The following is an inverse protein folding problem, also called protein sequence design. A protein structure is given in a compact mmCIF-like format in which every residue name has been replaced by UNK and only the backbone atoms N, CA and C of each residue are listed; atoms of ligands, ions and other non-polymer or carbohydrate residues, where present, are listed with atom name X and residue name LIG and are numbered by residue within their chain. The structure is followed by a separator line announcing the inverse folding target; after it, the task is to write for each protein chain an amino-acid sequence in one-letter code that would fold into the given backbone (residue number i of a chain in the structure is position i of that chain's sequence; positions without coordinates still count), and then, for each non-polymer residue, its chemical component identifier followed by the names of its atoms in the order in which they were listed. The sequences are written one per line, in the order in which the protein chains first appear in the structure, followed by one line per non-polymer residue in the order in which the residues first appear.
data_IF_579619200059
#
_entry.id   IF_579619200059
#
_cell.length_a   1.000
_cell.length_b   1.000
_cell.length_c   1.000
_cell.angle_alpha   90.00
_cell.angle_beta   90.00
_cell.angle_gamma   90.00
#
_symmetry.space_group_name_H-M   'P 1'
#
loop_
_entity.id
_entity.type
_entity.pdbx_description
1 polymer ?
#
# COMPACT_ATOMS: atom_id res chain seq x y z
N UNK A 1 -15.93 -74.79 17.21
CA UNK A 1 -15.39 -75.78 15.85
C UNK A 1 -14.42 -74.65 15.62
N UNK A 2 -12.96 -74.26 15.88
CA UNK A 2 -11.65 -74.97 15.56
C UNK A 2 -11.66 -74.27 14.12
N UNK A 3 -10.24 -73.76 13.53
CA UNK A 3 -8.97 -73.60 14.30
C UNK A 3 -7.95 -73.21 13.88
N UNK A 4 -7.06 -72.18 13.83
CA UNK A 4 -5.64 -72.02 14.20
C UNK A 4 -4.72 -73.06 12.85
N UNK A 5 -3.66 -72.02 12.58
CA UNK A 5 -2.50 -72.32 12.93
C UNK A 5 -1.43 -71.61 11.48
N UNK A 6 -0.80 -70.63 12.25
CA UNK A 6 0.40 -70.27 11.65
C UNK A 6 2.03 -71.64 12.09
N UNK A 7 2.72 -71.73 11.01
CA UNK A 7 3.96 -71.00 11.10
C UNK A 7 5.41 -70.82 10.21
N UNK A 8 6.05 -69.82 10.30
CA UNK A 8 7.75 -69.55 10.37
C UNK A 8 8.16 -70.39 8.87
N UNK A 9 9.43 -69.47 7.93
CA UNK A 9 10.55 -69.92 7.81
C UNK A 9 10.75 -68.48 7.54
N UNK A 10 12.20 -67.92 7.02
CA UNK A 10 13.18 -67.95 7.54
C UNK A 10 14.24 -67.18 6.78
N UNK A 11 15.50 -67.04 6.52
CA UNK A 11 16.09 -65.97 6.16
C UNK A 11 17.33 -66.30 4.99
N UNK A 12 17.91 -65.59 4.34
CA UNK A 12 19.10 -64.87 4.91
C UNK A 12 19.24 -63.32 4.23
N UNK A 13 19.71 -62.10 4.66
CA UNK A 13 20.35 -61.33 3.85
C UNK A 13 21.76 -61.97 3.78
N UNK A 14 22.86 -61.54 2.84
CA UNK A 14 23.34 -60.46 2.65
C UNK A 14 23.32 -59.16 1.70
N UNK A 15 24.07 -58.68 1.56
CA UNK A 15 25.10 -57.63 2.06
C UNK A 15 25.23 -56.09 1.01
N UNK A 16 25.42 -54.82 1.46
CA UNK A 16 26.07 -53.69 1.11
C UNK A 16 27.62 -53.76 1.05
N UNK A 17 28.32 -52.93 -0.58
CA UNK A 17 29.31 -52.67 0.24
C UNK A 17 29.23 -50.51 0.61
N UNK A 18 30.07 -50.91 1.50
CA UNK A 18 30.58 -49.36 1.91
C UNK A 18 31.55 -48.80 1.11
N UNK A 19 31.59 -47.55 0.85
CA UNK A 19 33.04 -47.15 0.73
C UNK A 19 33.02 -45.66 1.53
N UNK A 20 33.66 -45.28 2.64
CA UNK A 20 34.00 -44.15 3.42
C UNK A 20 34.87 -43.84 2.41
N UNK A 21 35.51 -42.47 2.52
CA UNK A 21 36.49 -41.86 2.84
C UNK A 21 36.20 -39.92 2.74
N UNK A 22 36.38 -39.36 4.21
CA UNK A 22 36.89 -38.62 5.32
C UNK A 22 37.89 -37.47 4.09
N UNK A 23 38.19 -36.55 4.44
CA UNK A 23 37.86 -35.68 5.60
C UNK A 23 38.27 -34.06 5.10
N UNK A 24 37.92 -33.01 5.96
CA UNK A 24 38.53 -31.76 6.27
C UNK A 24 37.85 -30.71 5.26
N UNK A 25 37.62 -29.39 6.22
CA UNK A 25 38.07 -28.03 5.90
C UNK A 25 36.72 -26.96 5.77
N UNK A 26 36.72 -26.20 6.57
CA UNK A 26 35.45 -25.16 6.99
C UNK A 26 36.98 -24.21 6.72
N UNK A 27 36.87 -22.85 6.17
CA UNK A 27 37.02 -22.00 7.03
C UNK A 27 35.76 -20.87 6.68
N UNK A 28 35.68 -20.15 7.67
CA UNK A 28 35.12 -18.72 7.98
C UNK A 28 35.72 -17.33 7.23
N UNK A 29 34.57 -16.70 6.83
CA UNK A 29 34.99 -14.89 6.97
C UNK A 29 35.84 -14.86 5.93
N UNK A 30 35.71 -13.88 4.76
CA UNK A 30 36.53 -12.75 4.69
C UNK A 30 35.78 -11.79 3.71
N UNK A 31 35.74 -10.68 3.21
CA UNK A 31 34.93 -9.18 2.27
C UNK A 31 35.62 -9.43 0.84
N UNK A 32 34.59 -9.44 -0.20
CA UNK A 32 35.13 -9.20 -1.68
C UNK A 32 36.32 -7.77 -1.73
N UNK A 33 37.08 -7.89 -1.47
CA UNK A 33 38.05 -6.87 -1.90
C UNK A 33 38.30 -7.36 -3.54
N UNK A 34 37.98 -5.96 -4.56
CA UNK A 34 38.38 -6.34 -5.63
C UNK A 34 39.90 -6.83 -6.18
N UNK A 35 39.63 -7.98 -6.99
CA UNK A 35 40.94 -8.44 -7.40
C UNK A 35 40.85 -8.37 -8.55
N UNK A 36 42.07 -7.78 -9.57
CA UNK A 36 42.30 -7.75 -11.09
C UNK A 36 42.67 -9.71 -11.38
N UNK A 37 41.54 -10.19 -12.33
CA UNK A 37 42.26 -10.95 -13.05
C UNK A 37 42.93 -11.23 -14.14
N UNK A 38 44.12 -11.77 -14.30
CA UNK A 38 45.22 -12.15 -15.54
C UNK A 38 44.46 -12.57 -16.41
N UNK A 39 44.29 -12.21 -18.16
CA UNK A 39 43.33 -13.36 -18.46
C UNK A 39 44.33 -13.71 -19.17
N UNK A 40 45.59 -14.71 -18.69
CA UNK A 40 46.10 -16.18 -19.37
C UNK A 40 45.17 -17.61 -18.84
N UNK A 41 44.35 -17.49 -19.46
CA UNK A 41 44.11 -19.33 -19.15
C UNK A 41 42.17 -19.23 -19.10
N UNK A 42 41.53 -18.62 -19.85
CA UNK A 42 39.74 -18.31 -19.50
C UNK A 42 39.58 -19.57 -20.88
N UNK A 43 38.42 -20.51 -20.74
CA UNK A 43 37.83 -20.55 -22.02
C UNK A 43 36.99 -19.75 -22.93
N UNK A 44 36.68 -20.10 -23.87
CA UNK A 44 36.21 -18.93 -25.37
C UNK A 44 34.97 -18.90 -24.24
N UNK A 45 34.10 -19.18 -23.86
CA UNK A 45 32.71 -18.87 -23.08
C UNK A 45 32.96 -17.92 -22.33
N UNK A 46 34.30 -17.94 -21.54
CA UNK A 46 34.11 -16.78 -20.19
C UNK A 46 34.48 -15.51 -20.85
N UNK A 47 35.28 -15.63 -22.03
CA UNK A 47 35.66 -14.37 -22.86
C UNK A 47 34.33 -13.78 -23.49
N UNK A 48 33.63 -14.90 -23.57
CA UNK A 48 32.64 -13.94 -24.72
C UNK A 48 31.42 -13.11 -23.44
N UNK A 49 31.52 -13.91 -22.67
CA UNK A 49 30.28 -13.16 -21.20
C UNK A 49 30.88 -12.08 -20.63
N UNK A 50 32.43 -11.71 -20.17
CA UNK A 50 33.22 -10.69 -19.82
C UNK A 50 33.26 -9.83 -20.74
N UNK A 51 33.16 -9.78 -22.30
CA UNK A 51 33.34 -8.73 -23.24
C UNK A 51 31.65 -8.20 -23.47
N UNK A 52 30.64 -9.01 -23.41
CA UNK A 52 29.34 -8.45 -23.16
C UNK A 52 29.08 -7.45 -22.11
N UNK A 53 29.26 -7.90 -20.82
CA UNK A 53 29.67 -7.11 -19.30
C UNK A 53 30.29 -5.74 -19.57
N UNK A 54 31.53 -5.90 -20.41
CA UNK A 54 31.89 -4.56 -20.66
C UNK A 54 31.54 -3.87 -21.35
N UNK A 55 30.99 -4.24 -22.68
CA UNK A 55 30.08 -3.47 -23.35
C UNK A 55 28.87 -2.65 -22.72
N UNK A 56 28.21 -2.96 -22.15
CA UNK A 56 27.04 -3.31 -21.46
C UNK A 56 26.89 -2.10 -20.68
N UNK A 57 28.52 -1.88 -19.76
CA UNK A 57 29.32 -1.40 -19.17
C UNK A 57 29.25 0.22 -19.76
N UNK A 58 30.13 -0.09 -21.05
CA UNK A 58 30.40 1.04 -21.75
C UNK A 58 29.08 1.91 -22.41
N UNK A 59 28.31 1.19 -22.47
CA UNK A 59 27.09 1.94 -23.03
C UNK A 59 25.94 2.50 -22.13
N UNK A 60 26.20 1.94 -21.17
CA UNK A 60 25.55 2.80 -19.91
C UNK A 60 26.27 4.29 -19.33
N UNK A 61 27.36 4.12 -19.81
CA UNK A 61 28.51 5.17 -19.63
C UNK A 61 27.76 6.16 -20.40
N UNK A 62 27.83 5.91 -21.82
CA UNK A 62 27.78 6.61 -22.70
C UNK A 62 26.26 7.70 -22.53
N UNK A 63 25.13 6.61 -22.00
CA UNK A 63 23.88 7.14 -22.08
C UNK A 63 23.97 7.83 -20.98
N UNK A 64 24.31 7.84 -19.83
CA UNK A 64 24.98 9.20 -18.29
C UNK A 64 25.35 10.14 -18.97
N UNK A 65 26.57 10.25 -19.86
CA UNK A 65 26.85 11.09 -20.35
C UNK A 65 26.38 12.04 -21.40
N UNK A 66 25.96 11.72 -21.75
CA UNK A 66 24.49 12.13 -23.24
C UNK A 66 23.61 12.95 -22.41
N UNK A 67 23.26 12.21 -21.13
CA UNK A 67 22.25 13.04 -20.45
C UNK A 67 22.92 14.25 -19.73
N UNK A 68 24.05 13.85 -18.90
CA UNK A 68 24.80 15.17 -18.42
C UNK A 68 24.83 16.15 -19.45
N UNK A 69 24.88 16.02 -20.66
CA UNK A 69 25.31 17.00 -21.73
C UNK A 69 24.04 18.31 -22.18
N UNK A 70 23.29 17.12 -22.21
CA UNK A 70 22.13 18.03 -22.09
C UNK A 70 21.03 18.93 -21.08
N UNK A 71 21.97 19.06 -20.12
CA UNK A 71 21.66 19.70 -19.01
C UNK A 71 22.68 21.21 -18.94
N UNK A 72 23.68 21.12 -19.81
CA UNK A 72 24.34 22.12 -19.73
C UNK A 72 23.66 23.41 -21.25
N UNK A 73 22.96 23.83 -21.30
CA UNK A 73 22.60 24.72 -22.09
C UNK A 73 21.77 25.65 -20.95
N UNK A 74 22.61 26.68 -21.30
CA UNK A 74 21.53 28.26 -20.60
C UNK A 74 20.32 28.47 -21.16
N UNK A 75 19.24 29.21 -20.69
CA UNK A 75 18.45 29.41 -21.15
C UNK A 75 18.37 30.73 -21.70
N UNK A 76 17.84 31.37 -22.62
CA UNK A 76 17.87 32.97 -23.44
C UNK A 76 16.93 33.68 -22.13
N UNK A 77 17.70 34.90 -21.56
CA UNK A 77 17.05 36.01 -20.74
C UNK A 77 15.80 36.58 -21.37
N UNK A 78 15.19 36.39 -20.22
CA UNK A 78 13.55 36.89 -20.43
C UNK A 78 13.55 38.70 -19.88
N UNK A 79 12.89 39.07 -21.08
CA UNK A 79 12.57 40.39 -21.14
C UNK A 79 11.86 41.06 -19.96
N UNK A 80 11.46 41.89 -19.41
CA UNK A 80 10.40 42.70 -18.18
C UNK A 80 9.48 42.47 -18.63
N UNK A 81 7.80 42.72 -18.00
CA UNK A 81 6.77 43.10 -17.62
C UNK A 81 6.16 42.47 -16.54
N UNK A 82 5.04 43.01 -15.96
CA UNK A 82 4.55 44.21 -14.69
C UNK A 82 3.89 42.97 -13.61
N UNK A 83 4.23 43.83 -12.59
CA UNK A 83 3.75 43.57 -11.05
C UNK A 83 2.25 43.98 -11.41
N UNK A 84 1.28 42.37 -10.80
CA UNK A 84 -0.40 43.05 -10.33
C UNK A 84 -0.23 43.79 -9.27
N UNK A 85 -1.36 44.34 -8.71
CA UNK A 85 -1.67 44.94 -7.57
C UNK A 85 -2.08 44.10 -6.16
N UNK A 86 -1.51 44.45 -5.44
CA UNK A 86 -1.97 44.22 -3.97
C UNK A 86 -3.76 44.59 -3.46
N UNK A 87 -4.71 43.77 -3.81
CA UNK A 87 -5.78 44.44 -3.12
C UNK A 87 -6.69 42.76 -2.97
N UNK A 88 -6.81 41.57 -4.10
CA UNK A 88 -7.10 40.60 -4.12
C UNK A 88 -6.76 39.04 -3.21
N UNK A 89 -6.45 39.53 -1.92
CA UNK A 89 -5.57 38.52 -1.42
C UNK A 89 -6.36 38.04 0.21
N UNK A 90 -6.94 38.41 0.75
CA UNK A 90 -7.71 38.54 1.67
C UNK A 90 -8.83 37.30 1.97
N UNK A 91 -9.55 36.79 1.05
CA UNK A 91 -10.89 35.80 0.59
C UNK A 91 -10.65 34.41 0.61
N UNK A 92 -9.32 33.76 0.62
CA UNK A 92 -8.97 32.65 0.16
C UNK A 92 -7.86 31.46 1.21
N UNK A 93 -8.71 32.37 2.40
CA UNK A 93 -8.74 31.31 4.32
C UNK A 93 -9.46 31.20 4.82
N UNK A 94 -10.87 30.14 4.54
CA UNK A 94 -11.94 29.48 5.34
C UNK A 94 -12.14 28.52 4.64
N UNK A 95 -10.90 27.31 3.98
CA UNK A 95 -11.94 26.11 3.43
C UNK A 95 -10.64 24.64 3.37
N UNK A 96 -10.18 24.90 4.99
CA UNK A 96 -9.54 23.91 5.50
C UNK A 96 -9.69 23.10 6.81
N UNK A 97 -10.74 22.58 7.06
CA UNK A 97 -10.76 22.57 8.17
C UNK A 97 -12.37 21.88 8.55
N UNK A 98 -12.79 20.76 7.93
CA UNK A 98 -13.79 19.93 8.70
C UNK A 98 -13.44 18.47 8.34
N UNK A 99 -12.32 17.92 9.54
CA UNK A 99 -12.57 16.31 9.72
C UNK A 99 -12.37 15.96 11.21
N UNK A 100 -13.87 16.07 11.28
CA UNK A 100 -14.34 15.86 12.67
C UNK A 100 -16.04 15.71 12.69
N UNK A 101 -16.86 14.85 12.95
CA UNK A 101 -18.17 15.11 13.25
C UNK A 101 -18.83 14.03 12.28
N UNK A 102 -18.84 13.23 12.06
CA UNK A 102 -20.21 12.23 12.16
C UNK A 102 -20.21 10.82 12.85
N UNK A 103 -20.20 11.17 13.73
CA UNK A 103 -20.74 10.44 14.78
C UNK A 103 -21.75 10.80 15.87
N UNK A 104 -22.71 10.90 15.83
CA UNK A 104 -24.37 10.76 16.69
C UNK A 104 -25.60 11.41 15.55
N UNK A 105 -26.24 10.17 15.50
CA UNK A 105 -27.72 10.58 15.16
C UNK A 105 -28.54 11.05 16.25
N UNK A 106 -29.21 11.99 16.00
CA UNK A 106 -30.45 12.90 16.43
C UNK A 106 -30.92 13.35 17.66
N UNK A 107 -30.70 14.82 17.62
CA UNK A 107 -32.30 15.67 18.11
C UNK A 107 -31.89 16.14 19.16
N UNK A 108 -32.75 17.22 19.05
CA UNK A 108 -33.18 18.40 20.09
C UNK A 108 -32.14 19.05 21.18
N UNK A 109 -32.61 20.49 20.64
CA UNK A 109 -32.11 21.66 21.78
C UNK A 109 -31.68 21.32 23.00
N UNK A 110 -30.42 21.81 23.67
CA UNK A 110 -30.51 22.73 25.00
C UNK A 110 -28.74 23.23 25.18
N UNK A 111 -28.68 24.38 25.64
CA UNK A 111 -27.82 25.46 26.12
C UNK A 111 -27.13 24.93 27.34
N UNK A 112 -25.94 24.87 27.97
CA UNK A 112 -25.04 25.27 28.31
C UNK A 112 -23.93 25.49 28.67
N UNK A 113 -23.38 26.87 28.59
CA UNK A 113 -21.93 27.32 29.07
C UNK A 113 -21.00 25.83 29.29
N UNK A 114 -19.37 26.55 28.95
CA UNK A 114 -18.15 26.60 29.00
C UNK A 114 -17.74 27.04 30.87
N UNK A 115 -16.65 26.86 31.48
CA UNK A 115 -15.55 27.64 31.33
C UNK A 115 -14.08 27.16 31.14
N UNK A 116 -13.48 28.11 29.86
CA UNK A 116 -11.67 27.85 29.93
C UNK A 116 -11.43 27.81 31.44
N UNK A 117 -9.93 27.58 31.75
CA UNK A 117 -8.84 28.72 31.32
C UNK A 117 -7.41 28.38 31.56
N UNK A 118 -7.04 28.74 30.27
CA UNK A 118 -5.12 29.72 30.31
C UNK A 118 -3.98 28.53 30.33
N UNK A 119 -3.27 29.57 29.84
CA UNK A 119 -1.84 29.08 29.13
C UNK A 119 -0.54 29.23 30.24
N UNK A 120 0.33 28.33 29.68
CA UNK A 120 1.77 28.76 29.60
C UNK A 120 2.34 28.80 31.24
N UNK A 121 4.14 28.55 31.05
CA UNK A 121 4.80 28.63 30.41
C UNK A 121 6.52 27.71 30.89
N UNK A 122 7.31 27.35 30.00
CA UNK A 122 8.45 27.65 29.37
C UNK A 122 9.58 25.99 30.90
N UNK A 123 10.64 25.90 30.38
CA UNK A 123 11.75 25.09 30.46
C UNK A 123 12.96 25.26 31.52
N UNK A 124 13.12 23.97 31.84
CA UNK A 124 14.47 24.49 32.64
C UNK A 124 15.40 23.33 33.71
N UNK A 125 16.01 22.74 33.57
CA UNK A 125 17.29 22.33 35.12
C UNK A 125 17.08 21.07 35.35
N UNK A 126 18.08 19.73 34.90
CA UNK A 126 18.93 18.85 36.06
C UNK A 126 18.78 18.74 37.58
N UNK A 127 18.43 18.23 38.50
CA UNK A 127 19.61 17.10 39.08
C UNK A 127 19.29 16.02 39.46
N UNK A 128 19.37 14.48 39.57
CA UNK A 128 19.89 13.66 40.78
C UNK A 128 18.64 13.01 41.84
N UNK A 129 18.42 11.49 41.60
CA UNK A 129 18.40 10.93 43.00
C UNK A 129 17.25 10.41 43.46
N UNK A 130 16.84 9.41 43.59
CA UNK A 130 16.00 8.29 44.94
C UNK A 130 14.70 8.75 44.98
N UNK A 131 13.93 7.73 45.28
CA UNK A 131 12.79 7.55 46.00
C UNK A 131 11.93 6.70 44.63
N UNK A 132 11.53 5.27 45.76
CA UNK A 132 10.35 4.54 45.26
C UNK A 132 9.03 4.77 46.16
N UNK A 133 8.22 5.04 45.28
CA UNK A 133 7.21 4.60 45.85
C UNK A 133 5.82 5.02 44.70
N UNK A 134 5.36 4.23 44.09
CA UNK A 134 4.04 4.36 43.23
C UNK A 134 3.35 3.30 42.63
N UNK A 135 2.49 3.15 43.50
CA UNK A 135 1.27 2.21 43.12
C UNK A 135 1.07 2.01 42.07
N UNK A 136 1.12 0.37 42.36
CA UNK A 136 0.23 -0.32 41.04
C UNK A 136 -1.37 -0.17 40.66
N UNK A 137 -1.17 0.45 39.97
CA UNK A 137 -2.52 0.33 38.90
C UNK A 137 -2.35 0.92 37.34
N UNK A 138 -1.31 -0.14 37.05
CA UNK A 138 -1.37 -0.54 35.35
C UNK A 138 -2.80 -1.21 35.40
N UNK A 139 -3.54 -0.60 34.85
CA UNK A 139 -4.71 -0.98 34.08
C UNK A 139 -4.11 -1.67 32.70
N UNK A 140 -4.56 -2.94 32.94
CA UNK A 140 -4.13 -4.18 32.15
C UNK A 140 -5.03 -3.72 30.83
N UNK A 141 -5.18 -3.17 30.33
CA UNK A 141 -5.31 -3.16 29.22
C UNK A 141 -5.21 -4.29 28.29
N UNK A 142 -5.76 -5.38 27.98
CA UNK A 142 -5.15 -6.71 27.39
C UNK A 142 -5.16 -6.50 25.90
N UNK A 143 -4.44 -6.38 24.97
CA UNK A 143 -4.22 -6.53 23.70
C UNK A 143 -5.22 -7.49 23.16
N UNK A 144 -6.26 -7.25 23.15
CA UNK A 144 -6.99 -8.31 22.02
C UNK A 144 -7.50 -7.65 21.01
N UNK A 145 -6.86 -7.89 19.73
CA UNK A 145 -7.89 -8.32 18.66
C UNK A 145 -9.18 -8.42 18.81
N UNK A 146 -9.75 -7.47 18.06
CA UNK A 146 -11.50 -8.09 18.02
C UNK A 146 -11.75 -8.54 16.71
N UNK A 147 -12.83 -9.06 16.56
CA UNK A 147 -13.34 -9.97 15.38
C UNK A 147 -13.95 -8.67 14.48
N UNK A 148 -13.65 -8.33 13.01
CA UNK A 148 -14.28 -7.57 12.62
C UNK A 148 -15.64 -7.87 11.87
N UNK A 149 -16.60 -6.78 12.08
CA UNK A 149 -17.35 -6.60 12.09
C UNK A 149 -18.34 -7.66 10.60
N UNK A 150 -19.70 -8.15 10.87
CA UNK A 150 -20.05 -9.02 10.04
C UNK A 150 -19.90 -8.47 8.83
N UNK A 151 -20.80 -7.73 8.32
CA UNK A 151 -20.69 -6.86 6.98
C UNK A 151 -19.57 -6.57 6.28
N UNK A 152 -18.27 -6.33 7.10
CA UNK A 152 -17.16 -6.27 6.56
C UNK A 152 -17.01 -8.04 5.79
N UNK A 153 -16.76 -8.83 6.54
CA UNK A 153 -16.90 -10.00 6.01
C UNK A 153 -17.29 -10.19 5.01
N UNK A 154 -18.75 -10.20 5.33
CA UNK A 154 -19.58 -10.44 4.23
C UNK A 154 -19.42 -9.81 2.66
N UNK A 155 -18.72 -8.42 2.72
CA UNK A 155 -18.42 -7.92 1.77
C UNK A 155 -17.09 -8.22 0.86
N UNK A 156 -16.29 -8.72 1.29
CA UNK A 156 -14.76 -9.56 1.27
C UNK A 156 -15.26 -10.61 0.76
N UNK A 157 -15.96 -11.43 1.56
CA UNK A 157 -16.74 -12.98 0.83
C UNK A 157 -16.67 -12.70 -0.58
N UNK A 158 -17.88 -11.68 -0.88
CA UNK A 158 -18.55 -11.66 -1.91
C UNK A 158 -17.42 -10.74 -3.14
N UNK A 159 -16.79 -9.92 -2.77
CA UNK A 159 -15.70 -9.48 -3.31
C UNK A 159 -15.23 -10.40 -4.22
N UNK A 160 -14.12 -11.37 -3.59
CA UNK A 160 -13.17 -12.22 -3.90
C UNK A 160 -13.90 -13.13 -4.88
N UNK A 161 -15.34 -13.67 -4.67
CA UNK A 161 -16.14 -14.01 -5.60
C UNK A 161 -17.04 -13.53 -7.12
N UNK A 162 -16.62 -11.84 -6.88
CA UNK A 162 -17.38 -11.15 -8.12
C UNK A 162 -16.41 -10.83 -9.06
N UNK A 163 -16.73 -11.09 -9.92
CA UNK A 163 -15.86 -10.21 -11.42
C UNK A 163 -15.35 -9.04 -11.56
N UNK A 164 -13.82 -9.05 -11.79
CA UNK A 164 -13.43 -7.42 -12.29
C UNK A 164 -13.85 -7.35 -13.45
N UNK A 165 -14.64 -6.71 -13.72
CA UNK A 165 -14.51 -5.91 -15.49
C UNK A 165 -14.09 -4.65 -15.89
N UNK A 166 -12.93 -4.72 -15.99
CA UNK A 166 -11.97 -3.59 -16.25
C UNK A 166 -12.66 -2.53 -17.13
N UNK A 167 -12.83 -1.51 -16.47
CA UNK A 167 -13.55 -0.70 -17.71
C UNK A 167 -14.91 -0.12 -17.55
N UNK A 168 -15.75 -1.04 -16.59
CA UNK A 168 -17.34 -1.21 -15.83
C UNK A 168 -17.34 -1.59 -14.45
N UNK A 169 -18.53 -1.60 -14.21
CA UNK A 169 -18.74 -1.73 -12.89
C UNK A 169 -18.70 -3.35 -12.08
N UNK A 170 -17.70 -3.51 -11.49
CA UNK A 170 -18.51 -4.37 -10.40
C UNK A 170 -19.77 -4.23 -9.74
N UNK A 171 -20.26 -5.11 -9.55
CA UNK A 171 -21.82 -4.96 -8.61
C UNK A 171 -22.23 -6.23 -7.88
N UNK A 172 -22.04 -5.71 -6.75
CA UNK A 172 -21.79 -6.58 -4.88
C UNK A 172 -23.50 -7.41 -5.08
N UNK A 173 -23.54 -8.55 -4.76
CA UNK A 173 -24.72 -9.58 -4.18
C UNK A 173 -25.89 -8.10 -3.51
N UNK A 174 -27.03 -8.41 -3.42
CA UNK A 174 -28.21 -7.65 -2.48
C UNK A 174 -27.55 -7.45 -1.15
N UNK A 175 -27.93 -6.05 -0.62
CA UNK A 175 -27.64 -6.08 0.67
C UNK A 175 -25.99 -6.63 1.07
N UNK A 176 -25.05 -6.61 0.62
CA UNK A 176 -23.45 -6.51 0.58
C UNK A 176 -23.27 -4.97 -0.22
N UNK A 177 -22.56 -4.26 0.72
CA UNK A 177 -22.35 -2.98 0.55
C UNK A 177 -20.46 -3.11 1.03
N UNK A 178 -20.00 -1.70 -0.16
CA UNK A 178 -18.29 -1.82 0.03
C UNK A 178 -18.04 -1.40 1.39
N UNK A 179 -17.31 -2.04 1.94
CA UNK A 179 -16.46 -2.28 3.23
C UNK A 179 -17.72 -2.70 4.13
N UNK A 180 -18.71 -2.85 3.80
CA UNK A 180 -19.65 -3.24 4.68
C UNK A 180 -20.28 -1.58 5.13
N UNK A 181 -20.32 -0.84 4.42
CA UNK A 181 -20.73 0.84 4.68
C UNK A 181 -21.86 0.52 3.51
N UNK A 182 -23.67 1.02 4.37
CA UNK A 182 -24.19 0.74 3.40
C UNK A 182 -24.67 2.40 2.58
N UNK A 183 -23.97 3.15 3.17
CA UNK A 183 -23.74 4.96 2.23
C UNK A 183 -22.57 4.89 1.33
N UNK A 184 -22.04 3.47 0.95
CA UNK A 184 -20.62 3.60 0.21
C UNK A 184 -21.62 2.93 -1.25
N UNK A 185 -22.73 1.79 -1.25
CA UNK A 185 -23.53 1.74 -2.41
C UNK A 185 -23.00 -0.14 -2.44
N UNK A 186 -23.55 -0.53 -3.36
CA UNK A 186 -23.05 -2.00 -3.68
C UNK A 186 -22.40 -2.31 -5.06
N UNK A 187 -22.27 -0.79 -5.66
CA UNK A 187 -21.00 -0.96 -6.83
C UNK A 187 -20.05 0.13 -7.08
N UNK A 188 -18.98 -0.54 -8.10
CA UNK A 188 -17.39 0.07 -7.86
C UNK A 188 -17.24 -0.08 -9.27
N UNK A 189 -16.60 1.20 -10.19
CA UNK A 189 -15.92 1.07 -11.36
C UNK A 189 -14.96 0.71 -11.02
N UNK A 190 -14.45 -0.61 -12.12
CA UNK A 190 -13.28 -1.30 -11.81
C UNK A 190 -12.01 -0.02 -13.18
N UNK A 191 -11.48 0.85 -12.66
CA UNK A 191 -10.98 1.50 -13.99
C UNK A 191 -9.63 1.05 -14.43
N UNK A 192 -9.36 1.23 -15.49
CA UNK A 192 -8.00 0.47 -16.51
C UNK A 192 -7.46 1.21 -16.06
N UNK A 193 -6.59 1.93 -15.24
CA UNK A 193 -5.24 2.87 -14.30
C UNK A 193 -5.67 1.40 -13.27
N UNK A 194 -6.45 1.06 -13.02
CA UNK A 194 -6.17 0.51 -11.82
C UNK A 194 -5.62 -0.98 -12.13
N UNK A 195 -5.81 -1.49 -13.16
CA UNK A 195 -4.93 -2.79 -14.03
C UNK A 195 -3.81 -2.63 -14.17
N UNK A 196 -3.43 -1.61 -15.19
CA UNK A 196 -2.06 -0.96 -15.32
C UNK A 196 -1.05 -0.63 -13.62
N UNK A 197 -1.67 -0.37 -12.97
CA UNK A 197 -1.07 -0.06 -11.55
C UNK A 197 -0.48 -1.37 -11.17
N UNK A 198 -1.31 -1.88 -11.00
CA UNK A 198 -1.61 -3.65 -10.44
C UNK A 198 -0.05 -4.08 -11.45
N UNK A 199 -0.37 -4.26 -12.69
CA UNK A 199 0.45 -4.84 -13.59
C UNK A 199 2.02 -3.86 -13.22
N UNK A 200 2.31 -3.01 -13.10
CA UNK A 200 3.32 -2.39 -13.34
C UNK A 200 3.97 -2.74 -11.47
N UNK A 201 3.00 -3.05 -10.76
CA UNK A 201 3.39 -2.90 -9.06
C UNK A 201 4.08 -4.83 -9.50
N UNK A 202 3.58 -5.80 -9.94
CA UNK A 202 3.83 -7.35 -10.43
C UNK A 202 5.10 -6.84 -11.33
N UNK A 203 5.12 -6.12 -11.98
CA UNK A 203 6.98 -6.55 -12.82
C UNK A 203 8.01 -5.51 -12.02
N UNK A 204 7.47 -5.11 -11.31
CA UNK A 204 8.42 -4.40 -10.47
C UNK A 204 8.80 -5.32 -9.27
N UNK A 205 7.62 -5.98 -8.58
CA UNK A 205 8.01 -6.86 -7.40
C UNK A 205 8.71 -8.05 -8.23
N UNK A 206 8.31 -8.74 -9.47
CA UNK A 206 9.41 -9.47 -9.79
C UNK A 206 10.71 -9.89 -9.66
N UNK A 207 11.20 -8.03 -9.91
CA UNK A 207 12.65 -7.45 -10.14
C UNK A 207 13.07 -7.24 -8.42
N UNK A 208 12.46 -7.86 -7.66
CA UNK A 208 12.80 -7.49 -6.41
C UNK A 208 12.27 -6.44 -5.69
N UNK A 209 11.85 -5.67 -6.00
CA UNK A 209 11.08 -4.50 -5.67
C UNK A 209 9.33 -4.74 -4.48
N UNK A 210 9.91 -4.43 -3.43
CA UNK A 210 8.96 -4.54 -2.71
C UNK A 210 8.15 -3.42 -1.55
N UNK A 211 8.39 -1.90 -1.89
CA UNK A 211 7.98 -0.93 -1.53
C UNK A 211 7.28 0.15 -2.89
N UNK A 212 6.00 0.37 -2.84
CA UNK A 212 5.08 1.02 -3.89
C UNK A 212 3.75 2.18 -3.14
N UNK A 213 4.42 3.63 -3.63
CA UNK A 213 3.76 4.74 -3.85
C UNK A 213 2.94 4.88 -4.58
N UNK A 214 1.48 4.68 -4.05
CA UNK A 214 0.35 5.44 -4.97
C UNK A 214 0.03 6.45 -5.02
N UNK A 215 0.29 7.53 -5.79
CA UNK A 215 -0.38 8.83 -4.95
C UNK A 215 -0.57 9.70 -6.35
N UNK A 216 -1.52 10.41 -5.59
CA UNK A 216 -2.36 11.34 -6.93
C UNK A 216 -3.50 11.80 -5.99
N UNK A 217 -4.28 13.34 -7.04
CA UNK A 217 -5.27 13.92 -6.23
C UNK A 217 -5.88 13.33 -4.99
N UNK A 218 -6.49 13.74 -4.04
CA UNK A 218 -7.34 13.25 -3.05
C UNK A 218 -8.90 13.56 -4.32
N UNK A 219 -9.48 12.59 -4.11
CA UNK A 219 -10.68 12.14 -4.57
C UNK A 219 -10.60 11.32 -5.47
N UNK A 220 -9.65 10.87 -6.25
CA UNK A 220 -9.53 9.94 -7.41
C UNK A 220 -9.88 8.69 -7.38
N UNK A 221 -10.11 8.43 -6.04
CA UNK A 221 -10.11 6.66 -5.96
C UNK A 221 -9.25 5.75 -5.61
N UNK A 222 -8.04 6.15 -4.87
CA UNK A 222 -6.96 5.47 -4.09
C UNK A 222 -7.20 4.44 -3.64
N UNK A 223 -8.37 4.93 -2.51
CA UNK A 223 -9.00 3.41 -1.51
C UNK A 223 -9.53 2.78 -1.80
N UNK A 224 -10.46 2.97 -3.39
CA UNK A 224 -10.95 2.06 -4.06
C UNK A 224 -9.81 0.97 -4.48
N UNK A 225 -8.68 1.53 -5.47
CA UNK A 225 -8.11 0.74 -5.71
C UNK A 225 -7.55 0.10 -4.37
N UNK A 226 -7.38 0.32 -3.53
CA UNK A 226 -6.47 -0.88 -2.23
C UNK A 226 -7.51 -1.78 -2.48
N UNK A 227 -9.01 -1.51 -2.38
CA UNK A 227 -9.69 -2.87 -2.43
C UNK A 227 -9.59 -3.60 -3.46
N UNK A 228 -9.55 -3.27 -4.96
CA UNK A 228 -9.35 -4.19 -5.75
C UNK A 228 -8.21 -4.59 -5.74
N UNK A 229 -6.59 -3.89 -5.73
CA UNK A 229 -5.48 -4.54 -5.44
C UNK A 229 -5.45 -5.74 -4.11
N UNK A 230 -5.95 -5.54 -3.46
CA UNK A 230 -6.44 -6.81 -2.13
C UNK A 230 -6.83 -8.10 -2.25
N UNK A 231 -7.92 -7.78 -3.59
CA UNK A 231 -8.60 -9.02 -4.16
C UNK A 231 -7.78 -9.67 -5.31
N UNK A 232 -6.92 -8.73 -5.87
CA UNK A 232 -6.26 -9.39 -6.73
C UNK A 232 -5.20 -9.95 -6.58
N UNK A 233 -4.35 -9.22 -5.22
CA UNK A 233 -3.04 -9.85 -4.59
C UNK A 233 -3.54 -11.39 -4.16
N UNK A 234 -4.75 -11.70 -3.37
CA UNK A 234 -5.39 -12.99 -2.94
C UNK A 234 -5.49 -14.13 -4.43
N UNK A 235 -6.33 -13.50 -5.40
CA UNK A 235 -6.71 -14.25 -6.56
C UNK A 235 -5.81 -14.38 -7.38
N UNK A 236 -4.80 -13.28 -7.81
CA UNK A 236 -3.67 -14.08 -8.86
C UNK A 236 -2.52 -14.15 -8.35
N UNK A 237 -2.25 -13.47 -7.12
CA UNK A 237 -1.08 -14.09 -6.28
C UNK A 237 -0.99 -15.17 -5.17
N UNK A 238 -1.77 -15.50 -4.88
CA UNK A 238 -1.88 -16.64 -3.59
C UNK A 238 -1.55 -15.82 -2.41
N UNK A 239 -1.76 -14.69 -2.50
CA UNK A 239 -1.21 -13.91 -0.97
C UNK A 239 -3.01 -14.50 0.17
N UNK A 240 -1.95 -15.16 1.12
CA UNK A 240 -2.52 -15.33 2.45
C UNK A 240 -2.84 -14.55 3.68
N UNK A 241 -2.12 -13.47 3.81
CA UNK A 241 -2.15 -12.53 5.01
C UNK A 241 -1.91 -10.99 4.07
N UNK A 242 -2.89 -10.44 4.39
CA UNK A 242 -2.65 -8.83 4.01
C UNK A 242 -3.08 -8.01 5.74
N UNK A 243 -2.50 -7.05 5.54
CA UNK A 243 -2.43 -6.05 6.85
C UNK A 243 -2.75 -4.73 5.67
N UNK A 244 -3.99 -4.37 6.64
CA UNK A 244 -4.69 -2.95 5.82
C UNK A 244 -5.52 -1.73 7.08
N UNK A 245 -4.14 -0.58 6.81
CA UNK A 245 -4.15 0.32 7.82
C UNK A 245 -4.81 1.75 7.22
N UNK A 246 -5.83 1.96 8.21
CA UNK A 246 -6.48 3.27 7.68
C UNK A 246 -6.14 3.98 8.81
N UNK A 247 -6.79 5.21 8.52
CA UNK A 247 -6.19 6.29 9.58
C UNK A 247 -6.09 5.92 10.81
N UNK A 248 -7.23 5.18 11.51
CA UNK A 248 -7.02 4.89 12.95
C UNK A 248 -7.49 3.33 13.75
N UNK A 249 -7.52 2.72 12.45
CA UNK A 249 -7.43 1.06 12.42
C UNK A 249 -7.21 0.39 11.68
N UNK A 250 -6.68 -0.96 12.63
CA UNK A 250 -5.74 -1.81 11.59
C UNK A 250 -6.30 -3.13 10.91
N UNK A 251 -6.35 -3.62 10.16
CA UNK A 251 -7.30 -4.89 9.98
C UNK A 251 -5.98 -5.72 9.51
N UNK A 252 -6.15 -6.99 10.16
CA UNK A 252 -5.40 -8.28 10.26
C UNK A 252 -6.16 -9.13 8.97
N UNK A 253 -6.11 -9.63 7.46
CA UNK A 253 -6.94 -10.31 6.78
C UNK A 253 -6.42 -11.79 6.41
N UNK A 254 -6.64 -13.16 7.11
CA UNK A 254 -6.14 -13.87 6.68
C UNK A 254 -7.12 -14.93 5.47
N UNK A 255 -6.58 -15.05 4.56
CA UNK A 255 -7.36 -15.88 3.37
C UNK A 255 -6.82 -17.43 3.41
N UNK A 256 -7.72 -17.80 3.41
CA UNK A 256 -7.81 -19.95 3.26
C UNK A 256 -8.17 -19.56 1.64
N UNK A 257 -7.60 -20.70 1.16
CA UNK A 257 -7.96 -21.41 -0.19
C UNK A 257 -8.08 -20.24 -1.30
N UNK A 258 -7.83 -18.97 -1.12
CA UNK A 258 -8.08 -17.69 -2.22
C UNK A 258 -9.37 -17.04 -2.00
N UNK A 259 -10.51 -17.84 -1.53
CA UNK A 259 -11.72 -17.45 -1.17
C UNK A 259 -12.66 -17.27 0.13
N UNK A 260 -12.15 -17.68 1.13
CA UNK A 260 -12.37 -17.50 2.35
C UNK A 260 -11.60 -16.39 3.40
N UNK A 261 -12.18 -15.49 3.70
CA UNK A 261 -11.56 -14.65 4.53
C UNK A 261 -11.94 -14.55 6.29
N UNK A 262 -11.11 -14.56 6.90
CA UNK A 262 -10.95 -14.20 8.34
C UNK A 262 -10.45 -12.34 8.62
N UNK A 263 -11.19 -11.72 9.01
CA UNK A 263 -10.72 -10.60 9.33
C UNK A 263 -10.49 -10.55 11.10
N UNK A 264 -9.55 -9.50 11.27
CA UNK A 264 -9.13 -9.02 12.94
C UNK A 264 -9.13 -7.92 12.73
N UNK A 265 -9.49 -6.72 13.50
CA UNK A 265 -9.69 -5.71 14.02
C UNK A 265 -8.84 -4.85 14.92
N UNK A 266 -7.72 -4.06 14.79
CA UNK A 266 -6.70 -3.89 15.73
C UNK A 266 -6.16 -2.65 15.89
N UNK A 267 -5.41 -1.98 16.85
CA UNK A 267 -5.29 -0.51 16.61
C UNK A 267 -3.88 -0.47 15.96
N UNK A 268 -3.28 0.64 15.68
CA UNK A 268 -2.25 0.80 14.70
C UNK A 268 -0.21 -0.21 15.18
N UNK A 269 -0.61 -0.38 16.27
CA UNK A 269 0.65 -1.13 17.34
C UNK A 269 0.32 -2.64 16.99
N UNK A 270 -1.31 -3.13 16.76
CA UNK A 270 -1.42 -4.04 16.52
C UNK A 270 -1.19 -5.21 15.38
N UNK A 271 -0.65 -6.40 15.43
CA UNK A 271 -0.21 -7.06 14.36
C UNK A 271 0.99 -6.92 13.56
N UNK A 272 1.89 -6.46 14.28
CA UNK A 272 3.16 -6.04 13.86
C UNK A 272 3.76 -6.85 13.56
N UNK A 273 4.04 -7.91 14.25
CA UNK A 273 4.75 -9.35 13.85
C UNK A 273 4.02 -10.10 12.93
N UNK A 274 3.50 -9.54 12.05
CA UNK A 274 2.78 -9.80 10.64
C UNK A 274 3.39 -9.08 9.70
N UNK A 275 4.17 -7.95 9.85
CA UNK A 275 4.60 -7.10 9.04
C UNK A 275 6.17 -7.52 9.23
N UNK A 276 6.38 -8.14 9.49
CA UNK A 276 8.23 -8.87 9.59
C UNK A 276 8.22 -9.45 8.73
N UNK A 277 6.97 -10.46 7.77
CA UNK A 277 6.96 -11.19 7.13
C UNK A 277 6.94 -10.71 5.86
N UNK A 278 8.14 -11.26 4.74
CA UNK A 278 8.19 -11.07 3.64
C UNK A 278 7.08 -11.70 2.53
N UNK A 279 6.08 -12.60 2.83
CA UNK A 279 4.97 -12.90 2.40
C UNK A 279 3.68 -12.21 2.30
N UNK A 280 4.00 -11.17 3.72
CA UNK A 280 2.64 -10.59 4.09
C UNK A 280 2.52 -9.14 3.28
N UNK A 281 1.35 -9.34 2.76
CA UNK A 281 1.38 -7.30 2.19
C UNK A 281 0.65 -6.07 3.17
N UNK A 282 1.29 -5.27 3.49
CA UNK A 282 1.08 -4.02 4.05
C UNK A 282 0.52 -2.99 3.27
N UNK A 283 -0.84 -2.83 2.97
CA UNK A 283 -1.13 -1.81 2.66
C UNK A 283 -2.15 -0.80 3.63
N UNK A 284 -1.28 0.61 2.95
CA UNK A 284 -1.94 1.84 3.91
C UNK A 284 -2.62 2.77 3.04
N UNK A 285 -3.85 3.04 3.91
CA UNK A 285 -5.48 3.80 3.01
C UNK A 285 -5.14 5.33 4.15
N UNK A 286 -4.38 6.43 4.00
CA UNK A 286 -3.70 7.29 5.07
C UNK A 286 -3.05 6.61 6.02
N UNK A 287 -1.91 7.21 5.93
CA UNK A 287 -0.77 7.19 7.34
C UNK A 287 0.42 7.38 7.15
N UNK A 288 1.59 7.03 7.58
CA UNK A 288 2.79 7.41 7.55
C UNK A 288 3.41 5.37 7.42
N UNK A 289 4.34 5.10 6.16
CA UNK A 289 5.09 3.93 6.08
C UNK A 289 6.09 4.04 6.73
N UNK A 290 6.32 2.81 7.97
CA UNK A 290 7.88 2.56 8.30
C UNK A 290 8.45 1.44 7.59
N UNK A 291 9.69 1.09 7.83
CA UNK A 291 10.68 0.06 7.29
C UNK A 291 10.13 -1.09 7.84
N UNK A 292 9.79 -2.30 7.00
CA UNK A 292 8.88 -3.32 7.55
C UNK A 292 9.70 -4.82 6.40
N UNK A 293 9.35 -5.77 6.83
CA UNK A 293 9.73 -6.74 6.04
C UNK A 293 9.20 -7.07 4.97
N UNK A 294 7.45 -6.74 5.29
CA UNK A 294 6.47 -7.04 4.27
C UNK A 294 6.55 -6.12 3.18
N UNK A 295 5.70 -6.84 2.12
CA UNK A 295 5.15 -6.13 0.66
C UNK A 295 4.30 -4.74 1.21
N UNK A 296 5.10 -3.38 0.70
CA UNK A 296 4.11 -2.31 1.02
C UNK A 296 3.66 -1.34 0.28
N UNK A 297 2.59 -1.27 0.38
CA UNK A 297 1.91 0.11 -0.43
C UNK A 297 1.30 1.22 0.46
N UNK A 298 1.99 2.38 0.07
CA UNK A 298 1.51 3.56 0.54
C UNK A 298 0.17 3.96 -0.07
N UNK A 299 -0.46 4.31 -0.03
CA UNK A 299 -1.63 5.43 -0.67
C UNK A 299 -1.40 6.92 -0.04
N UNK A 300 -1.14 7.68 -0.90
CA UNK A 300 -0.64 9.18 -0.66
C UNK A 300 -1.30 10.30 -1.03
N UNK A 301 -1.16 11.15 -0.76
CA UNK A 301 -2.17 12.60 -1.55
C UNK A 301 -0.66 13.17 -1.95
N UNK A 302 -0.52 14.02 -3.10
CA UNK A 302 0.64 14.48 -3.99
C UNK A 302 1.59 14.93 -3.04
N UNK A 303 1.29 15.21 -2.24
CA UNK A 303 2.34 16.05 -0.96
C UNK A 303 3.53 15.05 -1.01
N UNK A 304 4.49 15.09 -1.48
CA UNK A 304 5.90 14.32 -1.70
C UNK A 304 6.31 14.71 0.09
N UNK A 305 6.02 15.42 1.00
CA UNK A 305 6.40 16.12 2.34
C UNK A 305 6.00 14.32 3.29
N UNK A 306 4.85 13.87 3.08
CA UNK A 306 4.23 12.46 3.58
C UNK A 306 5.09 11.24 3.47
N UNK A 307 5.52 11.08 2.06
CA UNK A 307 6.43 9.79 1.64
C UNK A 307 8.05 9.92 1.02
N UNK A 308 8.08 11.18 1.13
CA UNK A 308 9.53 11.29 0.69
C UNK A 308 10.88 10.67 1.66
N UNK A 309 11.02 9.99 2.55
CA UNK A 309 11.44 9.10 3.23
C UNK A 309 11.07 7.91 3.24
N UNK A 310 10.27 7.57 2.99
CA UNK A 310 9.48 6.07 2.28
C UNK A 310 10.39 5.86 1.09
N UNK A 311 10.13 6.77 -0.17
CA UNK A 311 11.48 6.59 -0.97
C UNK A 311 12.62 6.50 -1.25
N UNK A 312 13.30 7.02 0.29
CA UNK A 312 14.49 6.45 0.15
C UNK A 312 15.16 5.08 0.73
N UNK A 313 13.38 3.91 1.14
CA UNK A 313 14.35 2.56 1.31
C UNK A 313 14.59 2.15 -0.09
N UNK A 314 15.27 1.40 -0.03
CA UNK A 314 15.67 0.01 -1.16
C UNK A 314 14.19 -0.31 -1.54
N UNK A 315 13.74 -0.40 -3.09
CA UNK A 315 13.04 -1.17 -3.23
C UNK A 315 12.32 -0.43 -3.42
N UNK A 316 12.01 0.76 -3.36
CA UNK A 316 10.64 2.18 -3.26
C UNK A 316 10.60 2.28 -4.78
N UNK A 317 9.36 2.48 -4.88
CA UNK A 317 8.73 3.19 -6.32
C UNK A 317 7.31 3.97 -6.55
N UNK A 318 7.66 4.57 -6.85
CA UNK A 318 6.25 5.74 -6.81
C UNK A 318 5.56 5.81 -8.11
N UNK A 319 4.42 5.44 -7.82
CA UNK A 319 3.09 5.14 -9.28
C UNK A 319 2.33 6.38 -9.22
N UNK A 320 1.83 6.91 -9.83
CA UNK A 320 0.71 7.63 -10.11
C UNK A 320 -0.10 7.38 -10.79
N UNK A 321 -1.41 7.63 -10.13
CA UNK A 321 -2.80 7.70 -10.49
C UNK A 321 -3.50 8.30 -11.15
N UNK A 322 -3.72 8.21 -12.34
CA UNK A 322 -4.52 9.35 -13.07
C UNK A 322 -5.35 9.64 -12.74
N UNK A 323 -5.96 11.20 -13.15
CA UNK A 323 -7.41 11.67 -13.31
C UNK A 323 -8.45 10.85 -13.77
N UNK A 324 -9.65 11.06 -13.83
CA UNK A 324 -10.68 10.21 -14.83
C UNK A 324 -11.01 10.71 -16.21
N UNK A 325 -10.95 10.14 -16.37
CA UNK A 325 -11.60 10.32 -18.37
C UNK A 325 -12.84 11.26 -17.79
N UNK A 326 -13.32 11.81 -19.27
CA UNK A 326 -14.44 11.93 -19.14
C UNK A 326 -16.03 10.72 -19.52
N UNK A 327 -15.12 10.20 -19.93
CA UNK A 327 -15.82 8.82 -19.60
C UNK A 327 -16.23 8.18 -18.52
N UNK A 328 -15.15 8.20 -17.91
CA UNK A 328 -15.51 7.59 -16.46
C UNK A 328 -15.91 8.49 -15.79
N UNK A 329 -15.85 9.42 -15.67
CA UNK A 329 -17.19 10.50 -15.00
C UNK A 329 -18.43 10.56 -15.29
N UNK A 330 -18.74 10.13 -16.37
CA UNK A 330 -20.25 10.07 -17.54
C UNK A 330 -20.58 8.50 -17.19
N UNK A 331 -19.90 7.70 -17.00
CA UNK A 331 -20.64 6.16 -17.08
C UNK A 331 -20.55 6.38 -14.92
N UNK A 332 -19.99 7.25 -14.39
CA UNK A 332 -20.36 7.06 -12.82
C UNK A 332 -21.57 8.12 -12.40
N UNK A 333 -21.48 8.97 -13.51
CA UNK A 333 -22.82 9.83 -13.09
C UNK A 333 -23.83 9.23 -13.30
N UNK A 334 -24.12 8.68 -14.48
CA UNK A 334 -25.35 7.88 -14.81
C UNK A 334 -25.90 6.78 -14.31
N UNK A 335 -25.13 6.11 -13.93
CA UNK A 335 -25.39 5.10 -13.07
C UNK A 335 -25.21 5.06 -11.51
N UNK A 336 -24.37 6.01 -10.87
CA UNK A 336 -24.59 5.80 -9.70
C UNK A 336 -24.85 7.48 -8.81
N UNK A 337 -25.16 8.58 -9.73
CA UNK A 337 -25.62 9.45 -9.72
C UNK A 337 -26.77 10.13 -11.22
N UNK A 338 -27.80 9.24 -10.49
CA UNK A 338 -28.61 9.77 -12.00
C UNK A 338 -29.57 10.65 -12.00
N UNK A 339 -29.90 11.04 -10.63
CA UNK A 339 -30.10 12.58 -10.41
C UNK A 339 -29.74 13.87 -10.43
N UNK A 340 -27.84 13.84 -10.89
CA UNK A 340 -27.09 14.54 -11.36
C UNK A 340 -27.05 15.38 -12.78
N UNK A 341 -27.85 16.07 -12.53
CA UNK A 341 -27.67 17.06 -14.04
C UNK A 341 -26.34 16.70 -15.17
N UNK A 342 -26.30 16.69 -15.84
CA UNK A 342 -25.22 16.59 -17.16
C UNK A 342 -24.28 17.70 -17.46
N UNK A 343 -25.24 18.54 -17.56
CA UNK A 343 -24.47 20.26 -18.12
C UNK A 343 -24.11 20.45 -16.72
N UNK A 344 -24.35 20.53 -15.40
CA UNK A 344 -23.93 20.92 -14.18
C UNK A 344 -22.86 20.08 -14.08
N UNK A 345 -22.70 18.40 -14.18
CA UNK A 345 -21.19 17.73 -14.11
C UNK A 345 -20.40 18.63 -14.95
N UNK A 346 -20.59 18.71 -16.31
CA UNK A 346 -19.99 19.69 -17.47
C UNK A 346 -19.16 20.84 -17.08
N UNK A 347 -19.79 21.71 -16.15
CA UNK A 347 -19.37 23.01 -15.68
C UNK A 347 -18.82 22.91 -14.76
N UNK A 348 -18.61 21.87 -13.65
CA UNK A 348 -18.25 21.40 -12.40
C UNK A 348 -16.57 21.06 -13.34
N UNK A 349 -17.15 20.19 -14.21
CA UNK A 349 -15.38 19.73 -14.96
C UNK A 349 -14.39 20.69 -15.18
N UNK A 350 -15.04 21.72 -15.77
CA UNK A 350 -14.10 22.79 -16.68
C UNK A 350 -14.18 23.60 -15.39
N UNK A 351 -14.47 23.58 -13.79
CA UNK A 351 -13.65 24.69 -12.79
C UNK A 351 -12.83 23.30 -12.19
N UNK A 352 -12.92 22.31 -11.65
CA UNK A 352 -11.96 21.52 -10.47
C UNK A 352 -11.66 19.87 -11.36
N UNK A 353 -11.79 19.70 -12.67
CA UNK A 353 -10.86 18.85 -13.59
C UNK A 353 -12.02 17.51 -13.04
N UNK A 354 -11.71 16.42 -13.96
CA UNK A 354 -12.44 14.95 -13.47
C UNK A 354 -11.96 14.51 -12.11
N UNK A 355 -12.55 15.73 -11.37
CA UNK A 355 -12.08 14.92 -10.04
C UNK A 355 -13.70 13.78 -9.23
N UNK A 356 -13.56 12.92 -9.30
CA UNK A 356 -15.48 11.82 -9.24
C UNK A 356 -15.45 13.03 -7.92
N UNK A 357 -15.02 13.24 -6.70
CA UNK A 357 -15.23 13.88 -5.37
C UNK A 357 -15.95 14.73 -5.53
N UNK A 358 -15.48 15.96 -5.98
CA UNK A 358 -15.42 17.30 -6.63
C UNK A 358 -17.00 17.57 -7.57
N UNK A 359 -16.90 16.38 -8.78
CA UNK A 359 -17.35 16.95 -9.78
C UNK A 359 -19.22 15.87 -9.80
N UNK A 360 -19.00 14.90 -8.86
CA UNK A 360 -19.74 14.34 -8.20
C UNK A 360 -20.79 13.70 -6.88
N UNK A 361 -19.70 13.68 -5.84
CA UNK A 361 -20.05 13.35 -4.59
C UNK A 361 -20.20 13.61 -3.96
N UNK A 362 -19.39 15.70 -4.34
CA UNK A 362 -19.95 16.79 -3.38
C UNK A 362 -21.13 17.63 -3.60
N UNK A 363 -21.34 16.98 -5.02
CA UNK A 363 -21.98 17.76 -5.83
C UNK A 363 -24.11 17.82 -4.67
N UNK A 364 -24.06 19.03 -4.06
CA UNK A 364 -25.62 19.44 -3.41
C UNK A 364 -26.74 19.51 -4.97
N UNK A 365 -27.41 18.74 -4.48
CA UNK A 365 -28.67 18.74 -5.41
C UNK A 365 -29.59 19.49 -4.89
#
# INVERSE_FOLDING_TARGET
MQGRMLPHNGGPQPAQPHAQEDLQGLPRRAATSTAYVSVAGMTPESKTAVADMSDAASLRRQKLDALKARRVRPSPRAESEPQPDSSIASDLVTMVGYAEDVAEGNSVWLRSASPSPTKSPYYGGTTAAAGQAACSRAAGWSSSSMQAPEDLKLFWNALLATDFPVGSFLSLPSNVYLLGKKWWGSALLVRHCYRGLFNRMMELHSSNECRFVITGTPGIGKSFFAVVLMAWLVREKNVSTIVYDTASIRYLFTFSNGTSVDVEMGRRKDFTEKLMNSATWWIIDMGTALERGANTVLLASPDKARYKEFLKLQGANPLYMPIWTNDEIEKCRSRLFPTLDAAMVEALKSKWGNIPRYVLERVRA
#
